data_IF_359976710398
#
_entry.id   IF_359976710398
#
_cell.length_a   1.000
_cell.length_b   1.000
_cell.length_c   1.000
_cell.angle_alpha   90.00
_cell.angle_beta   90.00
_cell.angle_gamma   90.00
#
_symmetry.space_group_name_H-M   'P 1'
#
loop_
_entity.id
_entity.type
_entity.pdbx_description
1 polymer ?
#
# COMPACT_ATOMS: atom_id res chain seq x y z
N UNK A 1 -19.92 -4.27 -0.71
CA UNK A 1 -18.24 -5.18 -1.03
C UNK A 1 -18.71 -6.48 -0.44
N UNK A 2 -19.25 -6.77 0.55
CA UNK A 2 -20.07 -7.91 1.70
C UNK A 2 -20.59 -8.91 0.18
N UNK A 3 -21.58 -7.98 0.19
CA UNK A 3 -22.84 -9.00 -0.88
C UNK A 3 -22.29 -8.71 -2.25
N UNK A 4 -20.95 -8.68 -2.60
CA UNK A 4 -20.30 -9.37 -3.59
C UNK A 4 -19.36 -10.09 -3.67
N UNK A 5 -18.43 -10.13 -2.69
CA UNK A 5 -17.29 -10.71 -2.48
C UNK A 5 -17.41 -12.35 -2.11
N UNK A 6 -16.22 -13.22 -1.90
CA UNK A 6 -15.38 -12.46 -2.17
C UNK A 6 -14.03 -12.13 -3.32
N UNK A 7 -13.11 -11.64 -3.24
CA UNK A 7 -12.66 -11.40 -4.43
C UNK A 7 -11.19 -11.97 -4.77
N UNK A 8 -11.61 -13.44 -5.51
CA UNK A 8 -10.11 -14.25 -5.24
C UNK A 8 -9.21 -13.60 -5.77
N UNK A 9 -9.04 -12.68 -7.33
CA UNK A 9 -8.32 -11.68 -8.10
C UNK A 9 -7.62 -10.36 -6.93
N UNK A 10 -8.37 -10.46 -6.22
CA UNK A 10 -7.70 -9.57 -4.91
C UNK A 10 -8.56 -7.70 -5.34
N UNK A 11 -8.54 -7.03 -4.70
CA UNK A 11 -9.08 -5.53 -4.04
C UNK A 11 -8.10 -4.70 -3.43
N UNK A 12 -7.79 -3.47 -4.19
CA UNK A 12 -6.95 -2.82 -3.10
C UNK A 12 -8.22 -1.75 -2.12
N UNK A 13 -7.62 -1.79 -1.14
CA UNK A 13 -7.57 -0.74 -0.40
C UNK A 13 -6.86 0.41 -0.19
N UNK A 14 -7.07 1.32 -1.39
CA UNK A 14 -6.03 2.35 -1.37
C UNK A 14 -5.64 3.16 -0.26
N UNK A 15 -4.83 3.93 0.25
CA UNK A 15 -4.62 5.02 0.90
C UNK A 15 -5.11 4.52 2.51
N UNK A 16 -5.10 2.99 3.17
CA UNK A 16 -6.02 2.95 4.02
C UNK A 16 -5.49 3.57 5.40
N UNK A 17 -7.04 4.31 5.53
CA UNK A 17 -6.65 4.86 7.54
C UNK A 17 -7.57 4.41 8.39
N UNK A 18 -8.25 3.39 7.90
CA UNK A 18 -9.50 2.62 8.62
C UNK A 18 -9.57 2.49 9.91
N UNK A 19 -9.65 1.59 10.86
CA UNK A 19 -9.93 1.04 11.71
C UNK A 19 -8.95 -0.60 11.83
N UNK A 20 -8.23 -0.97 13.02
CA UNK A 20 -7.48 -2.12 12.99
C UNK A 20 -8.79 -3.41 13.10
N UNK A 21 -9.58 -3.19 13.59
CA UNK A 21 -10.51 -3.82 13.45
C UNK A 21 -11.33 -4.61 12.80
N UNK A 22 -11.44 -3.60 11.50
CA UNK A 22 -12.06 -4.15 10.29
C UNK A 22 -11.08 -4.57 9.48
N UNK A 23 -9.61 -4.63 9.83
CA UNK A 23 -8.52 -5.46 8.67
C UNK A 23 -9.58 -6.80 8.92
N UNK A 24 -9.84 -7.32 9.70
CA UNK A 24 -9.44 -9.20 9.26
C UNK A 24 -10.88 -9.67 8.46
N UNK A 25 -12.02 -8.73 8.11
CA UNK A 25 -13.11 -8.77 7.47
C UNK A 25 -12.81 -8.57 6.00
N UNK A 26 -12.05 -7.35 5.42
CA UNK A 26 -11.53 -7.10 4.40
C UNK A 26 -10.46 -8.08 4.04
N UNK A 27 -9.35 -8.59 5.01
CA UNK A 27 -8.94 -9.80 3.94
C UNK A 27 -9.30 -10.67 3.77
N UNK A 28 -10.98 -11.55 4.49
CA UNK A 28 -11.76 -12.56 3.82
C UNK A 28 -12.27 -12.07 2.66
N UNK A 29 -12.10 -10.71 2.38
CA UNK A 29 -12.83 -10.09 1.28
C UNK A 29 -11.95 -10.29 -0.23
N UNK A 30 -10.20 -10.80 0.32
CA UNK A 30 -9.27 -11.03 -0.43
C UNK A 30 -8.42 -9.03 -1.18
N UNK A 31 -8.95 -8.14 0.06
CA UNK A 31 -8.20 -7.13 0.13
C UNK A 31 -6.18 -6.95 0.83
N UNK A 32 -5.90 -6.20 -0.07
CA UNK A 32 -5.06 -5.63 -0.19
C UNK A 32 -4.42 -4.14 0.62
N UNK A 33 -3.86 -3.69 0.93
CA UNK A 33 -4.02 -2.27 1.96
C UNK A 33 -2.68 -1.53 1.82
N UNK A 34 -3.03 -0.62 0.67
CA UNK A 34 -1.43 0.47 0.63
C UNK A 34 -1.71 1.19 1.35
N UNK A 35 -0.92 1.59 1.80
CA UNK A 35 -0.12 3.14 2.76
C UNK A 35 0.58 3.94 1.75
N UNK A 36 0.13 5.55 2.03
CA UNK A 36 0.84 6.91 2.04
C UNK A 36 1.14 7.72 2.91
N UNK A 37 1.46 8.64 2.48
CA UNK A 37 2.31 9.35 3.13
C UNK A 37 1.12 10.04 4.57
N UNK A 38 -0.31 10.06 3.86
CA UNK A 38 -1.29 10.15 5.19
C UNK A 38 -1.48 9.51 6.16
N UNK A 39 -1.01 8.18 6.55
CA UNK A 39 -0.85 7.41 7.66
C UNK A 39 0.46 8.18 8.84
N UNK A 40 1.24 9.70 8.10
CA UNK A 40 1.86 10.07 9.56
C UNK A 40 0.97 11.32 9.66
N UNK A 41 -0.30 10.79 9.84
CA UNK A 41 -1.25 11.69 10.43
C UNK A 41 -2.04 11.71 11.35
N UNK A 42 -1.82 10.26 11.38
CA UNK A 42 -2.43 9.41 12.41
C UNK A 42 -1.68 9.45 13.79
N UNK A 43 -2.26 9.21 14.65
CA UNK A 43 -1.40 8.62 16.12
C UNK A 43 -0.84 7.62 15.97
N UNK A 44 0.16 7.39 15.92
CA UNK A 44 1.16 6.60 15.54
C UNK A 44 0.88 5.43 16.26
N UNK A 45 0.38 5.44 17.92
CA UNK A 45 -0.12 3.63 18.30
C UNK A 45 -1.47 3.14 17.63
N UNK A 46 -2.36 3.95 17.00
CA UNK A 46 -3.22 3.57 15.96
C UNK A 46 -2.70 3.11 14.95
N UNK A 47 -1.92 3.89 13.77
CA UNK A 47 -1.05 3.61 13.02
C UNK A 47 -0.64 1.98 13.00
N UNK A 48 0.17 1.88 14.51
CA UNK A 48 1.09 0.19 14.46
C UNK A 48 0.24 -0.62 15.17
N UNK A 49 -0.79 -0.20 15.72
CA UNK A 49 -2.39 -1.32 15.96
C UNK A 49 -2.61 -1.89 14.79
N UNK A 50 -3.39 -0.75 13.71
CA UNK A 50 -3.72 -1.12 12.53
C UNK A 50 -2.91 -1.61 11.30
N UNK A 51 -1.43 -1.54 11.49
CA UNK A 51 -0.70 -1.85 10.18
C UNK A 51 -0.41 -3.75 10.97
N UNK A 52 -0.09 -3.90 12.53
CA UNK A 52 0.21 -5.16 13.04
C UNK A 52 -1.13 -5.74 12.57
N UNK A 53 -2.43 -5.15 12.41
CA UNK A 53 -3.46 -6.44 11.85
C UNK A 53 -3.63 -7.15 10.71
N UNK A 54 -2.74 -6.21 9.73
CA UNK A 54 -3.02 -6.36 8.06
C UNK A 54 -1.51 -7.58 8.18
N UNK A 55 -2.11 -8.43 7.57
CA UNK A 55 -1.38 -9.40 6.86
C UNK A 55 -0.07 -9.46 5.97
N UNK A 56 1.13 -9.54 6.41
CA UNK A 56 2.83 -9.25 5.08
C UNK A 56 2.10 -9.10 3.96
N UNK A 57 1.52 -10.58 3.89
CA UNK A 57 1.22 -10.66 2.11
C UNK A 57 -0.06 -9.87 2.01
N UNK A 58 -0.49 -8.90 2.69
CA UNK A 58 -1.50 -8.21 1.90
C UNK A 58 -1.33 -6.32 1.95
N UNK A 59 0.12 -6.18 1.92
CA UNK A 59 1.09 -5.01 2.90
C UNK A 59 1.47 -4.35 1.18
N UNK A 60 0.71 -3.41 0.72
CA UNK A 60 1.52 -2.49 -0.47
C UNK A 60 1.70 -1.04 0.06
N UNK A 61 2.59 -0.11 -0.35
CA UNK A 61 3.26 0.91 -0.85
C UNK A 61 2.78 2.04 -1.79
N UNK A 62 2.43 3.06 -1.29
CA UNK A 62 2.07 3.78 -1.96
C UNK A 62 2.93 5.37 -1.60
N UNK A 63 2.87 6.63 -2.95
CA UNK A 63 2.78 7.76 -2.27
C UNK A 63 1.38 8.65 -2.71
N UNK A 64 0.94 8.57 -2.71
CA UNK A 64 -0.42 8.89 -3.40
C UNK A 64 -0.35 10.66 -4.02
N UNK A 65 0.70 9.98 -4.71
CA UNK A 65 1.73 12.00 -5.48
C UNK A 65 0.31 12.24 -6.59
N UNK A 66 -0.26 13.68 -6.64
CA UNK A 66 0.87 14.48 -6.23
C UNK A 66 0.06 15.25 -4.40
N UNK A 67 -0.77 14.41 -3.90
CA UNK A 67 -0.98 14.84 -2.62
C UNK A 67 0.26 13.88 -1.76
N UNK A 68 -0.60 13.76 -0.19
CA UNK A 68 -0.11 13.16 0.93
C UNK A 68 1.42 13.22 1.13
N UNK A 69 1.90 14.60 0.98
CA UNK A 69 3.37 14.66 1.15
C UNK A 69 3.96 14.05 2.70
N UNK A 70 4.55 13.13 2.65
CA UNK A 70 5.19 13.04 3.64
C UNK A 70 5.72 13.37 5.08
N UNK A 71 5.75 13.53 6.39
CA UNK A 71 5.92 14.57 7.40
C UNK A 71 7.76 13.95 7.44
N UNK A 72 8.40 14.89 6.24
CA UNK A 72 9.67 14.78 6.58
C UNK A 72 10.29 15.92 6.94
N UNK A 73 11.93 16.05 7.37
CA UNK A 73 12.74 17.05 7.20
C UNK A 73 12.51 17.81 5.42
N UNK A 74 12.82 19.11 5.10
CA UNK A 74 12.74 19.18 4.12
C UNK A 74 13.92 18.25 3.13
N UNK A 75 15.18 18.32 3.69
CA UNK A 75 16.25 18.24 2.85
C UNK A 75 16.47 16.64 3.18
N UNK A 76 15.22 15.70 2.88
CA UNK A 76 14.47 14.64 2.64
C UNK A 76 13.87 14.04 1.53
N UNK A 77 13.04 15.34 1.46
CA UNK A 77 11.91 15.09 0.22
C UNK A 77 12.72 15.56 -1.04
N UNK A 78 12.20 14.73 -1.98
CA UNK A 78 12.43 15.17 -3.52
C UNK A 78 11.12 16.22 -4.21
N UNK A 79 11.55 17.27 -4.17
CA UNK A 79 10.66 18.03 -4.66
C UNK A 79 10.58 17.72 -6.21
N UNK A 80 8.98 18.26 -6.66
CA UNK A 80 8.56 18.12 -8.43
C UNK A 80 9.06 19.64 -8.76
N UNK A 81 9.46 19.45 -9.83
CA UNK A 81 10.27 20.89 -10.73
C UNK A 81 8.89 21.49 -10.93
N UNK A 82 9.52 23.09 -10.90
CA UNK A 82 8.19 23.72 -11.84
C UNK A 82 7.20 23.84 -10.49
N UNK A 83 7.22 23.41 -9.22
CA UNK A 83 6.38 23.65 -8.41
C UNK A 83 6.40 25.07 -7.50
N UNK A 84 5.16 26.07 -7.51
CA UNK A 84 4.91 27.22 -7.73
C UNK A 84 4.93 27.31 -6.12
N UNK A 85 5.05 26.17 -5.26
CA UNK A 85 4.39 26.21 -3.92
C UNK A 85 6.17 26.00 -3.38
N UNK A 86 7.34 25.61 -4.18
CA UNK A 86 8.76 25.60 -3.40
C UNK A 86 9.16 27.14 -3.09
N UNK A 87 8.99 27.31 -1.53
CA UNK A 87 9.63 28.78 -1.38
C UNK A 87 11.16 28.98 -1.72
N UNK A 88 11.40 30.01 -3.34
CA UNK A 88 12.52 30.63 -3.20
C UNK A 88 12.89 30.94 -2.01
N UNK A 89 14.20 30.37 -1.44
CA UNK A 89 14.98 30.37 -0.49
C UNK A 89 14.98 29.46 0.60
N UNK A 90 15.58 29.12 1.06
CA UNK A 90 16.27 28.11 2.42
C UNK A 90 16.73 29.29 3.21
N UNK A 91 15.56 29.25 4.07
CA UNK A 91 16.05 29.73 5.57
C UNK A 91 15.29 29.57 6.64
N UNK A 92 15.46 28.47 7.11
CA UNK A 92 14.86 28.60 8.67
C UNK A 92 13.13 28.94 8.87
N UNK A 93 12.57 27.41 9.43
CA UNK A 93 11.46 27.76 10.30
C UNK A 93 9.93 27.53 9.18
N UNK A 94 10.32 26.32 8.71
CA UNK A 94 8.86 25.98 7.86
C UNK A 94 7.80 25.07 8.54
N UNK A 95 6.40 26.15 9.02
CA UNK A 95 5.40 25.57 9.74
C UNK A 95 4.91 24.71 9.16
N UNK A 96 4.12 23.76 9.65
CA UNK A 96 3.49 22.64 9.47
C UNK A 96 1.98 23.42 8.23
N UNK A 97 1.99 25.18 7.74
CA UNK A 97 1.01 24.87 6.99
C UNK A 97 2.20 25.46 5.38
N UNK A 98 3.18 25.49 5.36
CA UNK A 98 4.28 25.64 4.02
C UNK A 98 3.98 23.97 3.24
N UNK A 99 3.80 22.97 4.23
CA UNK A 99 4.03 21.65 3.60
C UNK A 99 2.53 21.45 3.29
N UNK A 100 1.51 21.88 3.31
CA UNK A 100 0.36 21.78 2.78
C UNK A 100 0.09 22.00 1.18
N UNK A 101 1.06 23.45 1.40
CA UNK A 101 0.76 23.37 -0.76
C UNK A 101 1.75 23.06 -1.44
N UNK A 102 3.02 22.48 -0.97
CA UNK A 102 3.87 21.63 -1.62
C UNK A 102 3.27 20.44 -2.24
N UNK A 103 3.76 20.12 -3.79
CA UNK A 103 3.54 18.48 -4.36
C UNK A 103 4.09 17.90 -3.77
N UNK A 104 3.76 16.60 -3.47
CA UNK A 104 4.11 15.36 -3.66
C UNK A 104 5.14 14.46 -4.54
N UNK A 105 6.13 13.84 -4.69
CA UNK A 105 6.71 13.28 -6.06
C UNK A 105 6.80 11.44 -5.43
N UNK A 106 6.67 10.84 -6.83
CA UNK A 106 6.12 9.64 -6.35
C UNK A 106 7.59 8.81 -6.29
N UNK A 107 9.34 9.85 -5.83
CA UNK A 107 10.39 9.03 -5.52
C UNK A 107 10.47 9.28 -3.93
N UNK A 108 9.26 9.71 -3.13
CA UNK A 108 9.07 10.34 -1.70
C UNK A 108 8.40 8.76 -1.17
N UNK A 109 8.18 7.80 -2.07
CA UNK A 109 8.34 6.46 -1.33
C UNK A 109 8.78 5.82 -0.67
N UNK A 110 10.25 6.42 -0.46
CA UNK A 110 11.13 5.68 0.27
C UNK A 110 10.72 6.15 2.17
N UNK A 111 10.16 7.46 2.04
CA UNK A 111 9.81 7.34 3.74
C UNK A 111 9.03 6.85 4.10
N UNK A 112 7.62 6.97 3.28
CA UNK A 112 6.85 5.78 3.38
C UNK A 112 7.25 4.60 4.50
N UNK A 113 8.46 4.05 3.14
CA UNK A 113 8.69 2.34 3.30
C UNK A 113 9.06 2.46 4.81
N UNK A 114 10.17 3.65 4.79
CA UNK A 114 10.93 4.10 6.29
C UNK A 114 10.03 4.12 7.50
N UNK A 115 8.99 4.72 7.35
CA UNK A 115 8.08 4.66 8.42
C UNK A 115 7.21 3.26 8.76
N UNK A 116 6.65 3.23 7.95
CA UNK A 116 6.23 1.89 8.12
C UNK A 116 6.90 0.42 8.57
N UNK A 117 8.31 0.11 8.05
CA UNK A 117 8.93 -0.16 8.68
C UNK A 117 9.09 -0.12 9.82
N UNK A 118 9.46 0.86 10.33
CA UNK A 118 9.81 1.50 12.04
C UNK A 118 8.21 0.74 13.16
N UNK A 119 7.13 1.11 12.76
CA UNK A 119 6.09 0.58 13.16
C UNK A 119 6.18 -0.78 13.05
N UNK A 120 6.23 -1.38 12.13
CA UNK A 120 6.55 -3.31 11.99
C UNK A 120 7.88 -3.48 12.63
N UNK A 121 8.36 -3.07 12.93
CA UNK A 121 9.65 -3.15 13.48
C UNK A 121 10.16 -4.67 12.49
N UNK A 122 10.32 -4.39 11.30
CA UNK A 122 10.71 -5.06 10.30
C UNK A 122 11.63 -4.03 9.67
N UNK A 123 12.75 -4.71 8.70
CA UNK A 123 14.03 -4.26 8.08
C UNK A 123 13.49 -3.24 6.52
N UNK A 124 13.66 -2.22 6.29
CA UNK A 124 13.38 -2.01 5.19
C UNK A 124 13.34 -2.24 3.43
N UNK A 125 14.27 -3.40 3.52
CA UNK A 125 14.53 -4.24 2.99
C UNK A 125 13.23 -4.98 2.31
N UNK A 126 13.28 -5.93 3.97
CA UNK A 126 12.03 -6.69 4.26
C UNK A 126 10.83 -6.22 3.54
N UNK A 127 10.48 -5.34 4.06
CA UNK A 127 9.35 -4.45 3.70
C UNK A 127 9.27 -4.06 2.25
N UNK A 128 10.23 -3.62 1.88
CA UNK A 128 10.39 -3.45 0.18
C UNK A 128 10.16 -4.88 -0.35
N UNK A 129 10.64 -5.65 -0.22
CA UNK A 129 10.38 -7.31 -1.41
C UNK A 129 9.15 -7.92 -0.51
N UNK A 130 8.90 -7.73 0.20
CA UNK A 130 7.17 -7.83 0.61
C UNK A 130 6.67 -7.05 0.10
N UNK A 131 6.00 -5.63 -0.16
CA UNK A 131 5.53 -5.19 -1.17
C UNK A 131 5.54 -4.91 -2.32
N UNK A 132 6.52 -5.15 -2.92
CA UNK A 132 7.15 -5.84 -3.93
C UNK A 132 6.49 -6.87 -5.04
N UNK A 133 6.31 -7.89 -3.72
CA UNK A 133 6.08 -8.94 -4.25
C UNK A 133 4.51 -9.18 -3.96
N UNK A 134 3.78 -8.33 -3.24
CA UNK A 134 2.82 -8.01 -3.18
C UNK A 134 1.99 -7.75 -4.33
N UNK A 135 2.64 -6.57 -4.97
CA UNK A 135 2.21 -5.97 -5.95
C UNK A 135 2.34 -6.22 -7.59
N UNK A 136 3.36 -6.93 -7.68
CA UNK A 136 3.40 -8.19 -8.61
C UNK A 136 2.48 -9.28 -8.64
N UNK A 137 2.00 -9.88 -7.41
CA UNK A 137 0.80 -11.23 -7.70
C UNK A 137 -0.23 -10.28 -7.65
N UNK A 138 -0.56 -9.13 -7.20
CA UNK A 138 -2.06 -7.95 -7.36
C UNK A 138 -2.41 -7.58 -8.35
N UNK A 139 -0.91 -7.26 -9.22
CA UNK A 139 -0.98 -6.81 -11.13
C UNK A 139 -0.59 -6.90 -11.82
N UNK A 140 -0.11 -8.45 -11.98
CA UNK A 140 0.18 -9.35 -12.74
C UNK A 140 -1.64 -10.25 -13.32
N UNK A 141 -1.38 -10.13 -14.51
CA UNK A 141 -2.34 -10.68 -15.21
C UNK A 141 -1.69 -11.05 -16.84
N UNK A 142 -2.73 -11.91 -17.51
CA UNK A 142 -2.19 -12.37 -18.90
C UNK A 142 -2.03 -11.16 -19.91
N UNK A 143 -0.54 -10.86 -20.20
CA UNK A 143 -0.04 -9.78 -20.88
C UNK A 143 0.08 -8.70 -20.27
N UNK A 144 0.62 -9.05 -18.77
CA UNK A 144 0.92 -7.66 -18.38
C UNK A 144 2.70 -7.99 -18.72
N UNK A 145 3.31 -6.92 -18.79
CA UNK A 145 4.79 -6.80 -18.96
C UNK A 145 5.58 -6.91 -17.60
N UNK A 146 4.73 -7.35 -16.42
CA UNK A 146 5.42 -7.47 -14.83
C UNK A 146 5.81 -9.35 -14.97
N UNK A 147 7.61 -9.20 -14.79
CA UNK A 147 8.19 -10.21 -15.16
C UNK A 147 8.01 -11.31 -13.99
N UNK A 148 7.30 -12.68 -14.12
CA UNK A 148 6.74 -13.27 -12.86
C UNK A 148 8.59 -13.94 -12.44
N UNK A 149 8.59 -13.76 -11.45
CA UNK A 149 9.75 -14.70 -10.94
C UNK A 149 8.76 -15.86 -10.09
N UNK A 150 9.42 -17.00 -10.28
CA UNK A 150 8.43 -18.08 -10.04
C UNK A 150 7.90 -18.48 -8.78
N UNK A 151 7.87 -17.43 -7.67
CA UNK A 151 7.93 -17.73 -6.71
C UNK A 151 6.00 -17.41 -6.22
N UNK A 152 5.63 -16.78 -7.00
CA UNK A 152 4.02 -16.81 -6.09
C UNK A 152 2.95 -17.86 -6.30
N UNK A 153 3.86 -18.74 -5.19
CA UNK A 153 2.79 -20.26 -5.13
C UNK A 153 1.35 -20.13 -4.29
N UNK A 154 0.49 -18.96 -4.91
CA UNK A 154 -0.94 -18.76 -4.80
C UNK A 154 -1.71 -18.74 -6.36
N UNK A 155 -1.28 -18.63 -7.29
CA UNK A 155 -1.71 -18.44 -8.44
C UNK A 155 -2.35 -20.02 -9.26
N UNK A 156 -1.59 -20.71 -8.46
CA UNK A 156 -1.66 -22.27 -8.37
C UNK A 156 -2.95 -23.01 -8.10
N UNK A 157 -4.02 -22.73 -7.16
CA UNK A 157 -4.54 -23.06 -6.40
C UNK A 157 -6.44 -22.60 -6.54
N UNK A 158 -6.20 -21.42 -7.39
CA UNK A 158 -7.60 -21.41 -8.32
C UNK A 158 -8.55 -22.20 -9.18
N UNK A 159 -7.37 -23.07 -10.04
CA UNK A 159 -8.06 -24.22 -11.41
C UNK A 159 -8.29 -25.60 -10.38
N UNK A 160 -7.43 -25.92 -9.47
CA UNK A 160 -7.99 -27.53 -8.91
C UNK A 160 -9.27 -27.43 -8.43
N UNK A 161 -10.15 -26.07 -8.08
CA UNK A 161 -11.44 -26.10 -6.96
C UNK A 161 -12.59 -26.32 -8.31
N UNK A 162 -12.68 -26.16 -9.37
CA UNK A 162 -13.15 -26.17 -10.15
C UNK A 162 -13.61 -27.42 -10.73
N UNK A 163 -13.02 -28.63 -9.90
CA UNK A 163 -13.39 -30.09 -10.44
C UNK A 163 -13.57 -30.92 -9.72
N UNK A 164 -14.08 -30.07 -8.84
CA UNK A 164 -15.20 -31.18 -7.35
C UNK A 164 -16.62 -30.73 -7.62
N UNK A 165 -17.37 -30.01 -8.60
CA UNK A 165 -18.87 -29.94 -8.33
C UNK A 165 -19.26 -30.91 -9.51
N UNK A 166 -19.32 -31.59 -8.91
CA UNK A 166 -20.16 -33.21 -10.27
C UNK A 166 -20.99 -32.85 -10.92
N UNK A 167 -21.71 -33.39 -11.88
CA UNK A 167 -23.14 -33.36 -12.94
C UNK A 167 -23.95 -33.14 -12.36
N UNK A 168 -24.67 -31.55 -12.70
CA UNK A 168 -26.10 -31.36 -11.95
C UNK A 168 -26.97 -32.27 -13.52
N UNK A 169 -27.53 -33.06 -12.53
CA UNK A 169 -28.29 -34.06 -13.20
C UNK A 169 -29.48 -33.26 -13.88
N UNK A 170 -29.94 -33.73 -14.96
CA UNK A 170 -31.08 -32.60 -15.97
C UNK A 170 -32.21 -33.26 -15.09
N UNK A 171 -33.22 -31.78 -15.06
CA UNK A 171 -34.75 -32.28 -15.31
C UNK A 171 -34.94 -30.56 -15.25
#
# INVERSE_FOLDING_TARGET
MKSLGPFPAGVILHSYLGSAEMVPEFVKLGAYFSFSGFLMSMKPQKAKKMLKAVPADRILLETDAPDALPKSDLGSLFPVQGDGSIPLEFQSQATSELAKEMLNHPANIHIVLNYVASLLEISKEELARISYSNTICLFSYEGSKVLHEESCGRCTNAEENEQQLGPRSSC
#
